data_IF_787386010818
#
_entry.id   IF_787386010818
#
_cell.length_a   1.000
_cell.length_b   1.000
_cell.length_c   1.000
_cell.angle_alpha   90.00
_cell.angle_beta   90.00
_cell.angle_gamma   90.00
#
_symmetry.space_group_name_H-M   'P 1'
#
loop_
_entity.id
_entity.type
_entity.pdbx_description
1 polymer ?
#
# COMPACT_ATOMS: atom_id res chain seq x y z
N UNK A 1 -18.67 -21.07 -5.61
CA UNK A 1 -19.52 -20.18 -4.64
C UNK A 1 -20.86 -19.87 -4.79
N UNK A 2 -22.27 -20.33 -4.20
CA UNK A 2 -23.52 -19.95 -3.92
C UNK A 2 -23.36 -18.47 -4.14
N UNK A 3 -22.16 -17.48 -3.78
CA UNK A 3 -21.85 -16.13 -3.33
C UNK A 3 -21.06 -15.75 -4.60
N UNK A 4 -20.79 -16.00 -5.81
CA UNK A 4 -20.39 -15.83 -6.65
C UNK A 4 -18.77 -15.51 -6.31
N UNK A 5 -18.47 -14.70 -7.10
CA UNK A 5 -16.71 -14.20 -7.03
C UNK A 5 -16.16 -13.80 -5.92
N UNK A 6 -14.75 -14.58 -6.06
CA UNK A 6 -14.19 -13.70 -4.57
C UNK A 6 -13.33 -12.74 -5.08
N UNK A 7 -13.34 -11.64 -3.62
CA UNK A 7 -12.41 -10.31 -4.21
C UNK A 7 -11.71 -10.31 -3.17
N UNK A 8 -10.80 -8.87 -3.28
CA UNK A 8 -9.63 -9.37 -2.24
C UNK A 8 -10.06 -9.55 -0.57
N UNK A 9 -8.56 -9.65 -0.38
CA UNK A 9 -8.97 -9.63 1.52
C UNK A 9 -7.83 -9.83 2.22
N UNK A 10 -7.68 -10.38 3.24
CA UNK A 10 -6.82 -10.35 4.02
C UNK A 10 -6.69 -11.35 4.79
N UNK A 11 -5.51 -11.85 5.61
CA UNK A 11 -4.93 -13.20 6.64
C UNK A 11 -4.57 -12.46 7.92
N UNK A 12 -5.22 -12.60 9.21
CA UNK A 12 -4.71 -12.87 10.33
C UNK A 12 -4.45 -14.07 11.10
N UNK A 13 -3.70 -14.02 11.89
CA UNK A 13 -2.90 -14.94 12.80
C UNK A 13 -4.05 -15.28 14.29
N UNK A 14 -4.49 -16.21 14.23
CA UNK A 14 -5.25 -16.85 15.71
C UNK A 14 -3.91 -17.67 16.40
N UNK A 15 -3.35 -16.68 16.99
CA UNK A 15 -2.20 -17.23 18.08
C UNK A 15 -2.90 -18.35 19.13
N UNK A 16 -3.89 -18.10 19.61
CA UNK A 16 -4.43 -18.95 20.70
C UNK A 16 -5.80 -19.33 20.29
N UNK A 17 -6.34 -19.39 19.54
CA UNK A 17 -7.09 -20.20 19.22
C UNK A 17 -8.67 -19.39 19.73
N UNK A 18 -8.30 -18.25 19.73
CA UNK A 18 -9.65 -17.05 20.19
C UNK A 18 -10.79 -17.60 19.46
N UNK A 19 -10.82 -17.79 17.93
CA UNK A 19 -11.91 -17.80 17.55
C UNK A 19 -12.71 -19.70 17.45
N UNK A 20 -11.97 -20.44 18.08
CA UNK A 20 -12.64 -21.30 18.22
C UNK A 20 -13.09 -22.50 16.92
N UNK A 21 -12.10 -21.59 15.62
CA UNK A 21 -12.39 -22.40 14.72
C UNK A 21 -11.18 -23.80 14.45
N UNK A 22 -10.11 -23.34 14.98
CA UNK A 22 -8.86 -24.80 14.74
C UNK A 22 -9.06 -25.46 15.96
N UNK A 23 -8.67 -27.33 15.62
CA UNK A 23 -8.38 -27.93 16.19
C UNK A 23 -7.76 -28.07 17.48
N UNK A 24 -6.77 -27.30 16.92
CA UNK A 24 -5.91 -27.41 18.65
C UNK A 24 -5.91 -25.90 19.15
N UNK A 25 -5.52 -25.69 20.74
CA UNK A 25 -5.14 -24.72 20.91
C UNK A 25 -3.85 -23.38 20.81
N UNK A 26 -3.32 -24.82 19.34
CA UNK A 26 -2.17 -23.56 18.35
C UNK A 26 -2.85 -22.55 17.97
N UNK A 27 -3.71 -22.43 17.28
CA UNK A 27 -4.64 -21.38 16.34
C UNK A 27 -3.97 -21.89 14.87
N UNK A 28 -3.86 -20.84 14.60
CA UNK A 28 -3.63 -21.33 12.45
C UNK A 28 -4.07 -19.93 12.38
N UNK A 29 -4.04 -19.51 10.72
CA UNK A 29 -4.43 -18.55 10.05
C UNK A 29 -6.03 -18.33 9.79
N UNK A 30 -6.84 -17.52 9.82
CA UNK A 30 -8.01 -17.10 9.14
C UNK A 30 -8.15 -15.96 8.41
N UNK A 31 -8.04 -16.78 6.91
CA UNK A 31 -8.34 -15.42 5.71
C UNK A 31 -9.93 -15.08 5.80
N UNK A 32 -9.70 -13.59 5.63
CA UNK A 32 -11.20 -12.69 5.28
C UNK A 32 -11.47 -11.89 3.64
N UNK A 33 -12.30 -12.95 3.01
CA UNK A 33 -11.97 -13.16 1.95
C UNK A 33 -13.58 -12.28 1.25
N UNK A 34 -13.50 -11.33 0.32
CA UNK A 34 -14.49 -10.56 -0.31
C UNK A 34 -15.64 -11.73 -0.88
N UNK A 35 -16.89 -12.26 -0.63
CA UNK A 35 -17.47 -13.05 -1.69
C UNK A 35 -18.57 -11.79 -2.43
N UNK A 36 -18.46 -11.97 -3.44
CA UNK A 36 -19.15 -10.88 -4.46
C UNK A 36 -20.58 -11.58 -5.30
N UNK A 37 -21.37 -11.77 -4.82
CA UNK A 37 -22.47 -12.57 -5.38
C UNK A 37 -23.52 -11.89 -5.02
N UNK A 38 -24.82 -10.82 -5.57
CA UNK A 38 -25.84 -10.60 -4.74
C UNK A 38 -25.58 -9.64 -3.98
N UNK A 39 -24.87 -8.37 -4.12
CA UNK A 39 -24.08 -8.02 -2.68
C UNK A 39 -22.71 -8.43 -2.25
N UNK A 40 -22.08 -7.78 -1.57
CA UNK A 40 -20.62 -7.97 -1.43
C UNK A 40 -20.47 -7.72 -0.06
N UNK A 41 -19.63 -9.72 1.03
CA UNK A 41 -19.79 -9.56 2.47
C UNK A 41 -18.35 -10.34 2.35
N UNK A 42 -17.89 -10.30 3.43
CA UNK A 42 -16.74 -10.97 3.92
C UNK A 42 -17.23 -12.23 4.81
N UNK A 43 -16.17 -13.44 4.18
CA UNK A 43 -16.36 -14.77 4.66
C UNK A 43 -14.77 -15.07 5.16
N UNK A 44 -14.96 -16.43 5.57
CA UNK A 44 -13.86 -16.93 6.04
C UNK A 44 -13.47 -18.41 5.70
N UNK A 45 -11.92 -18.28 5.66
CA UNK A 45 -11.27 -20.23 5.72
C UNK A 45 -10.26 -19.79 6.62
N UNK A 46 -9.90 -21.21 6.59
CA UNK A 46 -8.89 -21.59 7.97
C UNK A 46 -7.69 -22.07 6.90
N UNK A 47 -6.45 -22.19 7.64
CA UNK A 47 -5.17 -22.84 7.92
C UNK A 47 -4.64 -23.62 8.71
N UNK A 48 -4.54 -24.36 8.68
CA UNK A 48 -3.86 -25.27 10.15
C UNK A 48 -2.11 -25.58 9.94
N UNK A 49 -1.91 -25.21 8.70
CA UNK A 49 -0.61 -25.75 7.81
C UNK A 49 -0.17 -24.53 7.48
N UNK A 50 0.17 -23.25 8.26
CA UNK A 50 0.91 -22.16 7.33
C UNK A 50 0.81 -21.82 5.59
N UNK A 51 -0.84 -21.53 5.79
CA UNK A 51 -1.34 -21.00 4.54
C UNK A 51 -1.22 -22.37 3.41
N UNK A 52 -0.63 -23.44 3.63
CA UNK A 52 -0.68 -24.62 2.22
C UNK A 52 -1.63 -24.69 2.37
N UNK A 53 -2.74 -25.24 3.02
CA UNK A 53 -4.37 -25.69 2.61
C UNK A 53 -5.15 -24.60 3.52
N UNK A 54 -6.17 -24.80 2.70
CA UNK A 54 -7.44 -23.94 2.99
C UNK A 54 -8.70 -24.49 3.06
N UNK A 55 -9.53 -24.55 4.40
CA UNK A 55 -10.95 -24.70 4.57
C UNK A 55 -11.95 -23.57 4.67
N UNK A 56 -12.88 -23.06 4.07
CA UNK A 56 -14.03 -22.72 4.43
C UNK A 56 -14.80 -22.87 5.17
N UNK A 57 -15.06 -21.51 5.93
CA UNK A 57 -15.82 -22.19 7.29
C UNK A 57 -17.47 -21.19 6.54
N UNK A 58 -18.15 -22.06 7.11
CA UNK A 58 -20.24 -21.97 6.99
C UNK A 58 -20.45 -20.88 8.01
N UNK A 59 -19.84 -19.78 8.22
CA UNK A 59 -20.04 -18.26 8.15
C UNK A 59 -19.57 -17.24 7.53
N UNK A 60 -20.25 -16.12 7.77
CA UNK A 60 -20.29 -14.62 7.06
C UNK A 60 -19.39 -13.65 8.60
N UNK A 61 -18.52 -13.16 8.29
CA UNK A 61 -17.72 -12.25 9.39
C UNK A 61 -18.29 -10.91 9.12
N UNK A 62 -18.86 -10.55 8.27
CA UNK A 62 -19.62 -9.18 8.06
C UNK A 62 -20.29 -8.98 6.65
N UNK A 63 -21.77 -8.86 7.17
CA UNK A 63 -22.21 -8.65 5.75
C UNK A 63 -22.90 -7.09 4.95
N UNK A 64 -23.00 -6.72 3.72
CA UNK A 64 -23.50 -5.40 3.75
C UNK A 64 -24.92 -5.18 4.06
N UNK A 65 -26.08 -6.33 3.88
CA UNK A 65 -27.34 -6.58 4.61
C UNK A 65 -27.74 -5.95 5.84
N UNK A 66 -26.57 -5.99 7.22
CA UNK A 66 -26.23 -5.73 8.09
C UNK A 66 -25.57 -4.38 8.47
N UNK A 67 -24.93 -4.23 7.80
CA UNK A 67 -24.02 -2.96 7.82
C UNK A 67 -25.65 -1.72 7.95
N UNK A 68 -25.31 -0.80 9.05
CA UNK A 68 -25.63 -0.14 9.03
C UNK A 68 -26.09 1.45 7.93
N UNK A 69 -25.16 1.22 6.79
CA UNK A 69 -25.19 1.77 5.67
C UNK A 69 -25.84 1.02 4.54
N UNK A 70 -26.06 -0.13 4.73
CA UNK A 70 -26.93 -0.84 3.71
C UNK A 70 -25.58 -0.84 2.04
N UNK A 71 -24.77 -0.72 1.97
CA UNK A 71 -24.34 -0.40 0.62
C UNK A 71 -23.71 -1.71 0.26
N UNK A 72 -24.38 -2.32 -0.72
CA UNK A 72 -23.79 -3.50 -1.78
C UNK A 72 -22.36 -3.65 -1.95
N UNK A 73 -21.77 -2.13 -2.03
CA UNK A 73 -19.93 -1.83 -1.95
C UNK A 73 -19.63 -2.28 -0.63
N UNK A 74 -19.16 -3.56 -0.25
CA UNK A 74 -18.92 -3.87 0.67
C UNK A 74 -17.50 -4.74 0.85
N UNK A 75 -16.43 -4.60 0.56
CA UNK A 75 -15.23 -5.56 0.22
C UNK A 75 -13.86 -4.73 0.89
N UNK A 76 -12.94 -5.54 0.80
CA UNK A 76 -11.27 -5.35 0.79
C UNK A 76 -11.00 -5.70 2.07
N UNK A 77 -11.44 -6.39 2.93
CA UNK A 77 -10.64 -5.88 4.67
C UNK A 77 -9.44 -6.02 4.76
N UNK A 78 -9.50 -5.48 6.05
CA UNK A 78 -7.94 -5.51 6.72
C UNK A 78 -8.06 -6.02 8.08
N UNK A 79 -8.08 -6.96 8.82
CA UNK A 79 -8.08 -6.91 10.17
C UNK A 79 -6.53 -6.88 10.67
N UNK A 80 -6.32 -6.49 12.45
CA UNK A 80 -5.49 -6.33 12.80
C UNK A 80 -5.74 -6.48 13.94
N UNK A 81 -5.08 -6.58 15.25
CA UNK A 81 -5.00 -6.00 16.76
C UNK A 81 -4.66 -5.37 17.40
N UNK A 82 -5.72 -4.34 17.89
CA UNK A 82 -4.56 -3.31 18.89
C UNK A 82 -5.39 -3.76 20.33
N UNK A 83 -4.51 -3.13 21.23
CA UNK A 83 -4.56 -3.54 22.76
C UNK A 83 -5.61 -4.84 23.24
N UNK A 84 -5.33 -5.70 22.60
CA UNK A 84 -5.86 -6.85 22.72
C UNK A 84 -7.37 -7.05 21.86
N UNK A 85 -7.57 -6.40 21.20
CA UNK A 85 -8.94 -6.05 20.80
C UNK A 85 -8.54 -6.51 19.21
N UNK A 86 -9.57 -6.83 18.00
CA UNK A 86 -9.19 -6.86 17.16
C UNK A 86 -9.79 -6.17 16.13
N UNK A 87 -9.47 -5.56 15.27
CA UNK A 87 -10.23 -4.40 14.35
C UNK A 87 -10.35 -5.18 13.17
N UNK A 88 -11.55 -4.57 12.25
CA UNK A 88 -11.40 -4.64 10.75
C UNK A 88 -11.91 -3.30 10.17
N UNK A 89 -11.15 -3.13 9.03
CA UNK A 89 -11.46 -2.38 8.38
C UNK A 89 -12.35 -2.60 6.77
N UNK A 90 -13.51 -1.68 6.41
CA UNK A 90 -13.89 -2.58 5.19
C UNK A 90 -14.55 -1.53 4.73
N UNK A 91 -14.54 -1.53 3.27
CA UNK A 91 -14.90 -0.45 2.16
C UNK A 91 -15.21 -0.92 0.89
N UNK A 92 -14.56 -1.01 -0.43
CA UNK A 92 -16.03 -0.75 -1.45
C UNK A 92 -16.26 0.68 -2.47
N UNK A 93 -16.77 0.94 -1.05
CA UNK A 93 -17.96 2.09 -0.79
C UNK A 93 -17.53 2.87 0.04
N UNK A 94 -18.50 3.33 0.80
CA UNK A 94 -18.44 3.99 2.42
C UNK A 94 -17.38 3.46 3.14
N UNK A 95 -16.53 3.77 3.93
CA UNK A 95 -15.50 3.13 5.42
C UNK A 95 -16.04 2.75 6.30
N UNK A 96 -15.95 1.47 7.09
CA UNK A 96 -16.13 0.72 7.83
C UNK A 96 -15.27 0.24 8.89
N UNK A 97 -15.29 0.99 10.34
CA UNK A 97 -14.76 0.37 11.18
C UNK A 97 -15.46 -0.97 12.37
N UNK A 98 -15.23 -2.04 12.48
CA UNK A 98 -15.55 -3.10 12.78
C UNK A 98 -14.85 -3.51 14.20
N UNK A 99 -15.38 -4.22 15.28
CA UNK A 99 -14.33 -5.01 16.37
C UNK A 99 -14.94 -6.26 16.89
N UNK A 100 -14.17 -7.37 17.27
CA UNK A 100 -14.23 -8.12 17.75
C UNK A 100 -13.23 -8.70 18.56
N UNK A 101 -14.36 -9.80 19.64
CA UNK A 101 -13.20 -10.41 20.65
C UNK A 101 -12.57 -11.60 19.95
N UNK A 102 -13.81 -12.21 18.88
CA UNK A 102 -12.88 -13.75 18.95
C UNK A 102 -12.84 -13.68 17.38
N UNK A 103 -12.51 -12.93 16.52
CA UNK A 103 -11.84 -12.69 15.16
C UNK A 103 -13.37 -13.36 14.25
N UNK A 104 -13.96 -13.74 15.25
CA UNK A 104 -15.37 -14.19 14.10
C UNK A 104 -16.91 -13.44 14.02
N UNK A 105 -17.08 -13.39 15.20
CA UNK A 105 -18.33 -12.21 15.70
C UNK A 105 -17.77 -10.47 15.67
N UNK A 106 -18.25 -9.75 14.63
CA UNK A 106 -17.68 -8.58 14.44
C UNK A 106 -18.89 -7.71 14.72
N UNK A 107 -18.45 -6.71 15.44
CA UNK A 107 -19.61 -5.16 15.67
C UNK A 107 -19.40 -4.48 15.44
N UNK A 108 -19.88 -3.35 14.56
CA UNK A 108 -19.80 -2.08 13.71
C UNK A 108 -19.51 -1.03 14.88
N UNK A 109 -18.66 -0.08 15.19
CA UNK A 109 -17.84 0.60 15.88
C UNK A 109 -17.62 1.77 15.11
N UNK A 110 -17.64 2.23 14.05
CA UNK A 110 -18.08 3.77 13.10
C UNK A 110 -18.14 3.55 11.86
N UNK A 111 -18.71 3.97 11.34
CA UNK A 111 -18.95 4.20 9.76
C UNK A 111 -19.04 6.12 9.28
N UNK A 112 -18.16 5.50 8.06
CA UNK A 112 -17.77 7.09 7.16
C UNK A 112 -18.40 7.25 5.96
N UNK A 113 -19.90 7.73 5.59
CA UNK A 113 -20.41 7.58 4.52
C UNK A 113 -20.11 8.81 3.50
N UNK A 114 -19.31 9.50 3.91
CA UNK A 114 -18.31 10.27 3.12
C UNK A 114 -17.38 10.18 2.28
N UNK A 115 -16.77 8.54 3.44
CA UNK A 115 -15.05 8.53 2.61
C UNK A 115 -15.26 7.42 1.88
N UNK A 116 -15.27 7.19 0.87
CA UNK A 116 -15.40 6.27 -0.57
C UNK A 116 -14.26 5.64 -0.98
N UNK A 117 -13.77 4.50 -0.81
CA UNK A 117 -12.34 3.80 -1.23
C UNK A 117 -12.52 2.36 -1.50
N UNK A 118 -11.71 2.16 -2.30
CA UNK A 118 -11.37 0.45 -2.49
C UNK A 118 -10.27 0.16 -1.58
N UNK A 119 -9.68 -1.19 -1.39
CA UNK A 119 -7.98 -1.22 -0.38
C UNK A 119 -8.06 -0.09 0.67
N UNK A 120 -8.98 0.05 1.71
CA UNK A 120 -9.02 0.24 2.72
C UNK A 120 -7.25 -0.17 4.09
N UNK A 121 -6.86 0.55 4.93
CA UNK A 121 -5.18 -0.03 5.83
C UNK A 121 -5.21 1.00 6.68
N UNK A 122 -5.33 0.43 7.64
CA UNK A 122 -5.62 1.10 8.94
C UNK A 122 -4.26 0.60 10.01
N UNK A 123 -3.33 1.93 10.11
CA UNK A 123 -2.35 0.88 11.20
C UNK A 123 -1.23 2.27 11.83
N UNK A 124 -1.14 1.67 12.86
CA UNK A 124 -0.01 2.78 13.91
C UNK A 124 1.07 3.13 13.36
N UNK A 125 1.82 3.96 13.60
CA UNK A 125 3.26 3.80 13.73
C UNK A 125 4.09 5.11 15.01
N UNK A 126 4.97 4.49 15.10
CA UNK A 126 5.37 5.90 16.30
C UNK A 126 6.50 6.32 15.81
N UNK A 127 5.91 7.72 16.64
CA UNK A 127 6.77 9.23 15.78
C UNK A 127 6.62 10.28 17.24
N UNK A 128 7.75 10.82 17.44
CA UNK A 128 8.11 11.78 18.51
C UNK A 128 7.53 11.05 19.49
N UNK A 129 7.44 10.02 19.99
CA UNK A 129 7.04 9.48 21.76
C UNK A 129 5.79 9.16 21.69
N UNK A 130 5.19 9.07 20.64
CA UNK A 130 3.54 9.14 20.38
C UNK A 130 3.45 8.08 19.43
N UNK A 131 1.91 7.63 19.78
CA UNK A 131 1.35 6.35 18.36
C UNK A 131 0.76 7.11 17.66
N UNK A 132 0.59 7.32 16.20
CA UNK A 132 -0.42 7.98 15.25
C UNK A 132 -0.76 7.06 14.55
N UNK A 133 -1.91 6.78 13.80
CA UNK A 133 -2.64 6.28 13.03
C UNK A 133 -2.53 6.14 11.78
N UNK A 134 -1.94 5.53 10.64
CA UNK A 134 -2.35 5.94 9.25
C UNK A 134 -3.63 5.34 8.91
N UNK A 135 -4.58 5.87 8.14
CA UNK A 135 -5.68 5.07 7.40
C UNK A 135 -5.25 5.84 5.90
N UNK A 136 -5.00 4.35 4.98
CA UNK A 136 -4.71 4.87 3.65
C UNK A 136 -5.87 4.43 3.22
N UNK A 137 -6.04 4.52 1.59
CA UNK A 137 -7.04 4.63 0.90
C UNK A 137 -6.43 4.38 -0.79
N UNK A 138 -6.71 2.91 -1.49
CA UNK A 138 -6.07 2.58 -2.64
C UNK A 138 -4.87 2.97 -3.07
N UNK A 139 -4.02 2.43 -1.70
CA UNK A 139 -2.67 2.94 -2.00
C UNK A 139 -2.02 4.13 -2.57
N UNK A 140 -2.98 5.09 -2.48
CA UNK A 140 -2.57 6.34 -3.41
C UNK A 140 -2.69 7.80 -2.26
N UNK A 141 -3.90 7.85 -1.22
CA UNK A 141 -4.11 8.93 -0.48
C UNK A 141 -3.79 8.00 0.95
N UNK A 142 -3.39 9.02 2.12
CA UNK A 142 -3.55 8.73 3.09
C UNK A 142 -3.81 10.08 4.58
N UNK A 143 -4.56 9.41 5.22
CA UNK A 143 -4.11 10.77 6.44
C UNK A 143 -4.13 9.91 7.59
N UNK A 144 -3.32 11.07 8.36
CA UNK A 144 -2.75 10.48 9.93
C UNK A 144 -4.09 11.09 10.84
N UNK A 145 -3.49 10.32 12.05
CA UNK A 145 -4.95 10.70 13.21
C UNK A 145 -4.53 9.63 14.03
N UNK A 146 -5.73 9.55 15.19
CA UNK A 146 -6.16 8.57 16.13
C UNK A 146 -6.71 7.94 15.58
N UNK A 147 -6.48 6.21 16.18
CA UNK A 147 -8.08 5.80 16.50
C UNK A 147 -8.06 5.40 17.82
N UNK A 148 -9.36 5.88 18.25
CA UNK A 148 -9.68 6.20 19.80
C UNK A 148 -10.99 5.86 19.73
N UNK A 149 -11.81 5.72 21.76
CA UNK A 149 -12.77 5.68 21.85
C UNK A 149 -13.33 7.04 21.64
N UNK A 150 -14.41 7.34 20.95
CA UNK A 150 -15.69 8.60 20.89
C UNK A 150 -17.18 7.87 21.60
N UNK A 151 -17.66 8.63 22.29
CA UNK A 151 -19.10 8.48 22.57
C UNK A 151 -18.60 6.29 23.24
N UNK A 152 -17.94 5.90 23.09
CA UNK A 152 -18.43 4.09 23.33
C UNK A 152 -17.67 3.42 22.08
N UNK A 153 -17.46 4.43 21.43
CA UNK A 153 -16.93 3.41 20.11
C UNK A 153 -15.84 4.04 18.76
N UNK A 154 -14.92 2.60 19.24
CA UNK A 154 -13.88 2.93 18.23
C UNK A 154 -13.86 3.61 17.26
N UNK A 155 -13.29 4.72 16.52
CA UNK A 155 -12.88 5.80 15.59
C UNK A 155 -12.08 6.09 14.84
N UNK A 156 -11.52 6.18 13.80
CA UNK A 156 -10.39 7.25 13.71
C UNK A 156 -10.46 8.57 13.25
N UNK A 157 -9.82 9.50 13.91
CA UNK A 157 -10.43 10.68 13.94
C UNK A 157 -8.73 11.40 13.44
N UNK A 158 -8.79 12.26 12.38
CA UNK A 158 -7.75 12.75 11.55
C UNK A 158 -7.23 13.83 12.23
N UNK A 159 -5.98 14.30 12.31
CA UNK A 159 -5.20 15.34 12.89
C UNK A 159 -5.63 16.53 12.14
N UNK A 160 -6.06 17.62 12.27
CA UNK A 160 -6.42 18.90 12.28
C UNK A 160 -6.43 19.07 10.56
N UNK A 161 -4.66 18.71 10.15
CA UNK A 161 -4.53 19.12 8.70
C UNK A 161 -5.13 18.05 7.91
N UNK A 162 -5.56 17.01 7.94
CA UNK A 162 -5.91 15.94 7.25
C UNK A 162 -7.47 15.76 7.23
N UNK A 163 -8.16 16.81 8.09
CA UNK A 163 -9.53 16.73 8.17
C UNK A 163 -10.35 16.88 6.79
N UNK A 164 -10.03 17.86 5.83
CA UNK A 164 -10.35 18.12 4.61
C UNK A 164 -9.25 17.97 3.37
N UNK A 165 -8.31 17.49 3.67
CA UNK A 165 -7.63 16.76 2.58
C UNK A 165 -6.60 15.39 2.97
N UNK A 166 -6.09 14.93 1.54
CA UNK A 166 -5.16 13.75 2.05
C UNK A 166 -3.83 14.01 1.92
N UNK A 167 -3.21 13.27 1.92
CA UNK A 167 -1.57 13.09 1.68
C UNK A 167 -1.63 12.25 0.50
N UNK A 168 -0.38 11.92 -0.07
CA UNK A 168 -0.18 11.21 -1.57
C UNK A 168 0.45 10.65 -0.92
N UNK A 169 0.75 9.36 -1.22
CA UNK A 169 1.56 8.47 -0.85
C UNK A 169 2.28 7.74 -2.11
N UNK A 170 2.11 7.57 -3.03
CA UNK A 170 2.14 7.03 -4.36
C UNK A 170 1.93 7.89 -5.37
N UNK A 171 2.93 8.67 -6.04
CA UNK A 171 3.08 9.97 -6.93
C UNK A 171 2.90 9.58 -8.49
N UNK A 172 3.63 7.55 -8.51
CA UNK A 172 3.07 7.74 -9.93
C UNK A 172 2.20 7.08 -10.22
N UNK A 173 1.92 7.01 -11.76
CA UNK A 173 0.41 6.35 -11.95
C UNK A 173 0.15 5.01 -11.28
N UNK A 174 1.21 4.45 -11.97
CA UNK A 174 1.40 3.05 -11.63
C UNK A 174 1.18 2.19 -10.67
N UNK A 175 0.98 2.76 -9.62
CA UNK A 175 0.28 2.43 -8.28
C UNK A 175 -0.75 2.20 -7.75
N UNK A 176 -1.31 1.15 -7.45
CA UNK A 176 -2.98 1.01 -6.76
C UNK A 176 -2.87 -0.21 -5.80
N UNK A 177 -3.64 -0.33 -4.92
CA UNK A 177 -4.26 -1.09 -3.86
C UNK A 177 -3.33 -1.94 -2.90
N UNK A 178 -2.65 -0.79 -2.28
CA UNK A 178 -1.43 -1.33 -1.97
C UNK A 178 -2.27 -1.59 -0.55
N UNK A 179 -1.44 -2.53 -0.10
CA UNK A 179 -1.71 -3.40 2.00
C UNK A 179 -0.64 -3.46 2.29
N UNK A 180 -0.68 -3.47 3.03
CA UNK A 180 0.72 -3.68 4.59
C UNK A 180 0.20 -5.17 4.78
N UNK A 181 1.74 -5.21 5.06
CA UNK A 181 1.76 -6.19 6.00
C UNK A 181 2.87 -5.80 7.51
N UNK A 182 2.61 -6.75 8.24
CA UNK A 182 3.57 -6.74 10.01
C UNK A 182 4.51 -7.73 10.01
N UNK A 183 6.00 -7.34 10.11
CA UNK A 183 6.81 -8.03 9.70
C UNK A 183 7.21 -8.91 11.43
N UNK A 184 6.39 -8.87 12.59
CA UNK A 184 5.90 -9.12 13.61
C UNK A 184 4.60 -9.06 14.21
N UNK A 185 4.62 -9.89 15.38
CA UNK A 185 3.03 -9.83 16.09
C UNK A 185 2.62 -7.76 16.87
N UNK A 186 1.65 -7.28 17.35
CA UNK A 186 1.70 -6.06 17.92
C UNK A 186 1.78 -5.82 19.35
N UNK A 187 2.45 -6.73 19.90
CA UNK A 187 2.99 -7.43 21.38
C UNK A 187 1.74 -7.32 22.15
N UNK A 188 1.29 -7.33 23.27
CA UNK A 188 0.44 -7.94 24.48
C UNK A 188 -0.56 -6.67 24.67
N UNK A 189 -1.78 -6.51 25.24
CA UNK A 189 -2.53 -5.48 25.25
C UNK A 189 -2.15 -4.72 26.54
N UNK A 190 -1.43 -5.29 27.76
CA UNK A 190 -0.42 -4.60 28.23
C UNK A 190 0.64 -4.04 28.09
N UNK A 191 1.71 -4.60 26.53
CA UNK A 191 3.08 -4.16 26.48
C UNK A 191 2.85 -4.35 25.05
N UNK A 192 1.84 -3.01 24.14
CA UNK A 192 1.51 -2.86 22.77
C UNK A 192 3.10 -2.30 22.49
N UNK A 193 3.51 -3.49 21.05
CA UNK A 193 4.23 -3.13 20.41
C UNK A 193 4.05 -2.22 18.95
N UNK A 194 4.84 -1.66 18.24
CA UNK A 194 4.32 -1.74 16.86
C UNK A 194 5.74 -2.09 16.00
N UNK A 195 5.06 -3.27 15.09
CA UNK A 195 6.00 -3.75 14.42
C UNK A 195 6.63 -3.16 13.16
N UNK A 196 7.40 -2.88 12.92
CA UNK A 196 7.96 -2.89 10.97
C UNK A 196 6.61 -3.31 10.09
N UNK A 197 5.82 -1.98 9.29
CA UNK A 197 5.06 -2.01 8.87
C UNK A 197 5.88 -2.00 6.99
N UNK A 198 5.68 -2.73 6.47
CA UNK A 198 5.65 -2.79 5.23
C UNK A 198 4.32 -2.85 3.97
N UNK A 199 4.30 -1.73 3.18
CA UNK A 199 3.72 -2.22 2.08
C UNK A 199 4.04 -2.59 0.79
N UNK A 200 2.67 -3.37 0.21
CA UNK A 200 3.16 -4.18 -1.09
C UNK A 200 1.94 -3.11 -2.02
N UNK A 201 2.07 -2.55 -3.25
CA UNK A 201 1.01 -2.31 -4.08
C UNK A 201 1.51 -2.62 -5.56
N UNK A 202 0.15 -2.86 -6.27
CA UNK A 202 -0.33 -3.44 -8.01
C UNK A 202 0.70 -2.28 -8.30
N UNK A 203 1.92 -2.35 -9.43
CA UNK A 203 2.63 -1.98 -10.36
C UNK A 203 1.50 -1.86 -11.45
N UNK A 204 0.46 -1.17 -11.59
CA UNK A 204 -0.47 -1.24 -12.79
C UNK A 204 -1.50 0.18 -12.22
N UNK A 205 -2.48 0.17 -12.92
CA UNK A 205 -3.78 1.33 -13.02
C UNK A 205 -4.76 0.61 -13.35
N UNK A 206 -6.07 1.47 -13.09
CA UNK A 206 -7.19 1.28 -13.68
C UNK A 206 -7.27 2.19 -15.40
N UNK A 207 -6.64 2.92 -15.71
CA UNK A 207 -6.44 3.75 -16.50
C UNK A 207 -6.49 2.91 -18.07
N UNK A 208 -6.67 3.34 -19.18
CA UNK A 208 -6.83 3.20 -20.53
C UNK A 208 -6.26 2.14 -21.14
N UNK A 209 -4.29 2.05 -20.70
CA UNK A 209 -4.06 1.12 -20.70
C UNK A 209 -3.68 -0.51 -20.13
N UNK A 210 -4.62 -0.19 -18.53
CA UNK A 210 -4.07 -1.38 -17.50
C UNK A 210 -4.15 -2.77 -18.43
N UNK A 211 -4.93 -3.25 -19.14
CA UNK A 211 -5.09 -4.51 -19.77
C UNK A 211 -4.17 -4.46 -21.17
N UNK A 212 -3.51 -3.68 -21.49
CA UNK A 212 -2.82 -3.08 -22.86
C UNK A 212 -1.33 -3.29 -22.92
N UNK A 213 -1.09 -3.28 -21.97
CA UNK A 213 0.42 -3.63 -21.55
C UNK A 213 0.79 -5.31 -21.49
N UNK A 214 0.37 -6.31 -21.08
CA UNK A 214 0.42 -7.70 -21.36
C UNK A 214 0.72 -7.72 -22.70
N UNK A 215 -0.82 -7.82 -23.28
CA UNK A 215 -0.88 -8.02 -24.81
C UNK A 215 0.72 -7.52 -25.93
N UNK A 216 0.51 -5.93 -25.50
CA UNK A 216 1.47 -5.36 -26.16
C UNK A 216 2.70 -5.70 -26.37
N UNK A 217 3.36 -6.60 -25.28
CA UNK A 217 4.85 -7.12 -24.93
C UNK A 217 4.62 -8.66 -24.76
N UNK A 218 3.58 -9.42 -25.21
CA UNK A 218 3.81 -10.49 -25.24
C UNK A 218 3.68 -10.91 -23.48
N UNK A 219 3.12 -10.25 -22.78
CA UNK A 219 3.00 -11.34 -21.59
C UNK A 219 1.64 -12.09 -21.12
N UNK A 220 2.16 -13.35 -20.59
CA UNK A 220 0.88 -14.24 -19.62
C UNK A 220 0.24 -13.67 -18.24
N UNK A 221 0.67 -12.34 -18.05
CA UNK A 221 0.62 -11.56 -16.87
C UNK A 221 -0.13 -10.11 -17.00
N UNK A 222 -0.61 -9.34 -16.27
CA UNK A 222 -1.17 -8.07 -16.28
C UNK A 222 -0.43 -7.47 -15.08
N UNK A 223 0.40 -6.35 -15.26
CA UNK A 223 1.13 -5.69 -14.23
C UNK A 223 1.79 -6.86 -13.09
N UNK A 224 2.65 -6.24 -12.28
CA UNK A 224 3.61 -6.86 -11.39
C UNK A 224 3.10 -5.91 -9.99
N UNK A 225 3.97 -6.51 -8.87
CA UNK A 225 4.41 -5.87 -7.69
C UNK A 225 5.53 -4.64 -8.10
N UNK A 226 5.25 -3.37 -7.06
CA UNK A 226 5.88 -2.21 -6.83
C UNK A 226 7.15 -2.96 -5.46
N UNK A 227 8.08 -2.28 -5.65
CA UNK A 227 8.80 -2.75 -4.28
C UNK A 227 8.09 -2.55 -3.23
N UNK A 228 8.37 -3.57 -2.18
CA UNK A 228 8.25 -3.39 -0.56
C UNK A 228 8.82 -2.46 -0.24
N UNK A 229 8.11 -1.51 0.51
CA UNK A 229 8.31 -0.48 0.84
C UNK A 229 8.24 -0.54 2.72
N UNK A 230 9.15 -0.18 3.58
CA UNK A 230 8.84 0.15 4.87
C UNK A 230 8.09 1.53 4.88
N UNK A 231 7.11 1.21 5.81
CA UNK A 231 6.39 2.80 6.09
C UNK A 231 7.28 3.22 7.81
N UNK A 232 6.82 4.60 7.13
CA UNK A 232 7.14 5.54 9.28
C UNK A 232 6.44 6.78 8.70
N UNK A 233 6.63 7.35 9.98
CA UNK A 233 5.81 9.04 9.74
C UNK A 233 7.15 9.90 10.07
N UNK A 234 7.38 11.37 9.67
CA UNK A 234 8.23 12.20 10.10
C UNK A 234 7.58 13.75 10.61
N UNK A 235 7.89 13.74 11.30
CA UNK A 235 6.97 15.50 11.34
C UNK A 235 7.91 16.09 10.91
N UNK A 236 6.86 17.11 9.96
CA UNK A 236 7.80 18.25 8.77
C UNK A 236 6.93 19.34 9.34
N UNK A 237 7.30 20.82 9.80
CA UNK A 237 6.61 21.87 10.12
C UNK A 237 5.05 21.39 11.35
N UNK A 238 5.15 20.73 12.30
CA UNK A 238 4.24 20.42 12.67
C UNK A 238 3.03 19.47 11.94
N UNK A 239 3.74 18.77 10.99
CA UNK A 239 2.88 18.04 9.95
C UNK A 239 3.05 16.56 10.00
N UNK A 240 2.50 15.69 10.63
CA UNK A 240 3.14 13.98 10.41
C UNK A 240 2.79 13.69 9.29
N UNK A 241 3.92 13.45 8.33
CA UNK A 241 4.17 13.20 6.93
C UNK A 241 4.88 11.73 6.70
N UNK A 242 3.91 10.95 6.05
CA UNK A 242 3.97 9.33 5.62
C UNK A 242 6.04 9.26 4.85
N UNK A 243 6.47 8.29 5.37
CA UNK A 243 7.93 7.92 4.79
C UNK A 243 7.86 6.61 4.41
N UNK A 244 8.41 6.41 2.84
CA UNK A 244 8.57 5.07 2.56
C UNK A 244 9.91 4.86 2.05
N UNK A 245 10.04 4.12 2.35
CA UNK A 245 11.71 3.29 2.12
C UNK A 245 12.01 2.31 1.41
N UNK A 246 12.63 1.29 0.40
CA UNK A 246 12.64 0.66 0.14
C UNK A 246 13.16 -0.49 1.58
N UNK A 247 12.65 -2.03 1.46
CA UNK A 247 13.02 -2.93 3.12
C UNK A 247 14.48 -2.96 2.82
N UNK A 248 15.40 -3.00 3.75
CA UNK A 248 16.56 -3.47 3.87
C UNK A 248 16.98 -4.43 3.11
N UNK A 249 16.39 -5.62 3.33
CA UNK A 249 16.41 -7.10 2.44
C UNK A 249 16.67 -6.41 0.85
N UNK A 250 16.68 -5.55 0.56
CA UNK A 250 17.20 -5.24 -0.81
C UNK A 250 18.41 -4.98 -0.88
N UNK A 251 18.87 -4.80 -0.11
CA UNK A 251 20.79 -4.45 0.11
C UNK A 251 21.25 -5.89 -0.72
N UNK A 252 20.62 -6.94 0.06
CA UNK A 252 20.85 -8.68 -0.21
C UNK A 252 21.73 -8.97 -1.59
N UNK A 253 20.62 -8.00 -2.19
CA UNK A 253 20.52 -8.03 -4.02
C UNK A 253 21.56 -7.35 -4.80
N UNK A 254 22.14 -6.72 -4.04
CA UNK A 254 23.48 -5.63 -4.69
C UNK A 254 24.68 -6.68 -4.80
N UNK A 255 25.09 -6.54 -6.46
CA UNK A 255 26.30 -6.90 -6.42
C UNK A 255 27.42 -5.53 -6.38
N UNK A 256 28.63 -5.59 -6.56
CA UNK A 256 29.60 -4.59 -6.17
C UNK A 256 29.66 -4.04 -7.16
N UNK A 257 29.08 -2.19 -6.69
CA UNK A 257 29.07 -1.47 -6.64
C UNK A 257 29.85 -0.75 -7.37
N UNK A 258 30.00 0.08 -8.41
CA UNK A 258 30.95 1.18 -9.44
C UNK A 258 30.37 2.48 -8.30
N UNK A 259 31.47 3.41 -7.86
CA UNK A 259 31.26 5.11 -7.80
C UNK A 259 32.11 5.71 -8.50
N UNK A 260 31.80 6.53 -8.74
CA UNK A 260 31.64 7.80 -9.73
C UNK A 260 31.76 9.69 -8.66
N UNK A 261 33.08 10.08 -9.49
CA UNK A 261 33.36 11.36 -8.43
C UNK A 261 33.59 11.93 -9.46
N UNK A 262 32.76 13.49 -10.42
CA UNK A 262 32.98 14.00 -11.21
C UNK A 262 32.56 15.46 -11.27
N UNK A 263 32.84 16.25 -11.60
CA UNK A 263 31.77 17.77 -12.43
C UNK A 263 31.22 16.94 -13.29
N UNK A 264 30.05 17.31 -13.84
CA UNK A 264 28.93 16.95 -14.89
C UNK A 264 28.81 17.75 -15.52
N UNK A 265 28.82 17.99 -16.76
CA UNK A 265 28.40 19.16 -17.69
C UNK A 265 27.24 18.44 -19.11
N UNK A 266 26.67 19.51 -19.80
CA UNK A 266 25.32 18.86 -20.62
C UNK A 266 26.25 18.24 -21.68
N UNK A 267 27.62 18.16 -21.66
CA UNK A 267 28.43 17.48 -22.84
C UNK A 267 29.23 16.32 -22.36
N UNK A 268 29.09 15.84 -21.14
CA UNK A 268 29.76 14.89 -20.57
C UNK A 268 29.15 13.62 -19.59
N UNK A 269 29.14 12.68 -20.48
CA UNK A 269 28.08 10.98 -19.30
C UNK A 269 28.97 10.47 -18.78
N UNK A 270 28.77 10.74 -17.51
CA UNK A 270 29.70 9.83 -16.62
C UNK A 270 29.09 8.77 -16.47
N UNK A 271 28.19 7.97 -17.12
CA UNK A 271 27.99 6.75 -16.98
C UNK A 271 27.92 5.89 -18.67
N UNK A 272 28.76 7.10 -19.24
CA UNK A 272 29.03 6.34 -20.60
C UNK A 272 29.83 4.69 -20.45
N UNK A 273 28.86 3.31 -21.26
CA UNK A 273 29.44 2.37 -21.64
C UNK A 273 28.49 1.47 -20.19
N UNK A 274 27.84 1.64 -19.30
CA UNK A 274 27.44 1.22 -18.61
C UNK A 274 25.60 0.71 -18.98
N UNK A 275 25.85 -0.46 -19.15
CA UNK A 275 24.41 -1.67 -19.41
C UNK A 275 24.10 -2.52 -18.49
N UNK A 276 22.95 -2.57 -18.40
CA UNK A 276 22.15 -3.30 -17.30
C UNK A 276 20.74 -3.05 -17.52
N UNK A 277 19.65 -4.27 -17.25
CA UNK A 277 18.57 -3.96 -17.20
C UNK A 277 17.71 -3.88 -15.59
N UNK A 278 18.45 -4.47 -14.40
CA UNK A 278 18.32 -4.51 -13.06
C UNK A 278 19.55 -3.88 -12.52
N UNK A 279 19.54 -2.61 -11.79
CA UNK A 279 20.33 -2.01 -11.23
C UNK A 279 20.12 -0.71 -10.28
N UNK A 280 20.90 -0.55 -9.29
CA UNK A 280 20.24 0.87 -8.45
C UNK A 280 21.01 2.32 -8.52
N UNK A 281 20.22 3.02 -8.33
CA UNK A 281 21.09 4.47 -8.55
C UNK A 281 21.01 5.21 -7.14
N UNK A 282 22.22 5.41 -6.76
CA UNK A 282 21.83 6.02 -5.44
C UNK A 282 23.19 7.38 -5.47
N UNK A 283 22.65 8.51 -5.51
CA UNK A 283 23.27 9.85 -6.23
C UNK A 283 23.21 11.17 -4.77
N UNK A 284 24.58 11.87 -5.12
CA UNK A 284 24.09 12.82 -4.18
C UNK A 284 24.77 14.24 -5.52
N UNK A 285 23.83 15.20 -5.64
CA UNK A 285 24.53 16.08 -6.24
C UNK A 285 24.05 17.66 -5.50
N UNK A 286 25.75 18.28 -6.44
CA UNK A 286 25.88 19.62 -5.66
C UNK A 286 25.95 20.34 -6.75
N UNK A 287 24.76 21.45 -7.13
CA UNK A 287 23.92 21.78 -8.73
C UNK A 287 25.37 23.28 -8.34
N UNK A 288 25.66 23.60 -9.36
CA UNK A 288 26.54 25.06 -9.89
C UNK A 288 25.33 26.08 -9.71
N UNK A 289 25.86 26.89 -9.61
CA UNK A 289 25.47 28.33 -9.93
C UNK A 289 24.46 28.46 -11.22
N UNK A 290 23.27 28.70 -11.26
CA UNK A 290 22.82 28.60 -12.76
C UNK A 290 22.15 27.08 -13.21
N UNK A 291 22.61 26.20 -12.81
CA UNK A 291 21.89 24.95 -13.02
C UNK A 291 20.75 24.78 -12.37
N UNK A 292 19.91 24.86 -13.71
CA UNK A 292 18.42 24.32 -13.74
C UNK A 292 17.57 22.91 -14.02
N UNK A 293 18.43 22.11 -14.44
CA UNK A 293 17.86 20.64 -14.37
C UNK A 293 19.61 19.51 -13.83
N UNK A 294 18.93 18.88 -13.06
CA UNK A 294 19.95 17.77 -12.67
C UNK A 294 19.15 15.96 -12.63
N UNK A 295 19.67 14.97 -13.03
CA UNK A 295 19.11 14.16 -13.31
C UNK A 295 19.51 12.58 -13.87
N UNK A 296 18.99 11.87 -14.43
CA UNK A 296 19.74 10.57 -15.20
C UNK A 296 18.48 10.49 -16.52
N UNK A 297 19.17 10.38 -17.88
CA UNK A 297 18.79 9.24 -18.49
C UNK A 297 18.62 7.94 -18.53
N UNK A 298 17.67 7.03 -18.24
CA UNK A 298 17.42 5.45 -17.64
C UNK A 298 16.99 5.10 -19.09
N UNK A 299 17.12 3.60 -19.37
CA UNK A 299 16.18 2.62 -20.26
C UNK A 299 16.82 3.77 -21.91
N UNK A 300 17.61 3.58 -21.84
CA UNK A 300 18.23 4.30 -23.93
C UNK A 300 18.26 3.11 -24.14
N UNK A 301 17.71 3.20 -25.69
CA UNK A 301 17.26 2.36 -26.78
C UNK A 301 18.24 2.74 -27.79
N UNK A 302 18.42 2.19 -29.05
CA UNK A 302 19.35 2.73 -30.47
C UNK A 302 18.57 3.57 -30.81
N UNK A 303 17.26 3.24 -30.55
CA UNK A 303 16.26 3.82 -31.95
C UNK A 303 16.13 5.41 -30.91
N UNK A 304 17.18 6.18 -30.10
CA UNK A 304 16.71 7.00 -29.17
C UNK A 304 15.43 7.42 -28.37
N UNK A 305 15.12 5.67 -27.51
CA UNK A 305 14.47 5.56 -26.58
C UNK A 305 15.02 6.02 -25.27
N UNK A 306 14.46 6.66 -24.35
CA UNK A 306 14.67 7.42 -23.26
C UNK A 306 13.78 7.46 -22.31
N UNK A 307 14.13 7.52 -20.66
CA UNK A 307 13.61 7.47 -19.41
C UNK A 307 14.15 8.90 -18.90
N UNK A 308 13.39 10.05 -18.88
CA UNK A 308 14.37 11.00 -17.91
C UNK A 308 14.05 10.85 -16.07
N UNK A 309 14.63 10.94 -15.84
CA UNK A 309 14.68 10.71 -14.34
C UNK A 309 15.21 12.34 -13.88
N UNK A 310 14.51 13.24 -13.67
CA UNK A 310 15.04 14.93 -13.62
C UNK A 310 14.19 15.80 -12.17
N UNK A 311 15.41 15.99 -11.43
CA UNK A 311 14.73 17.10 -10.36
C UNK A 311 15.38 18.52 -10.99
N UNK A 312 14.14 19.19 -11.21
CA UNK A 312 13.87 20.51 -11.57
C UNK A 312 14.10 21.37 -10.52
N UNK A 313 15.23 22.05 -10.79
CA UNK A 313 15.23 23.32 -9.19
C UNK A 313 14.80 24.46 -9.48
N UNK A 314 14.54 24.70 -10.68
CA UNK A 314 13.60 26.02 -10.67
C UNK A 314 11.88 25.80 -10.28
N UNK A 315 11.40 24.23 -10.33
CA UNK A 315 10.23 23.84 -9.87
C UNK A 315 10.18 23.39 -8.89
N UNK A 316 11.19 23.18 -7.85
CA UNK A 316 11.32 22.39 -6.62
C UNK A 316 11.07 21.08 -7.03
N UNK A 317 10.82 20.46 -7.88
CA UNK A 317 10.28 19.20 -8.20
C UNK A 317 11.12 18.07 -9.00
N UNK A 318 10.94 16.83 -8.50
CA UNK A 318 11.02 15.52 -9.49
C UNK A 318 10.25 15.22 -10.15
N UNK A 319 10.93 15.01 -11.68
CA UNK A 319 9.76 14.76 -12.86
C UNK A 319 10.20 13.13 -13.22
N UNK A 320 9.28 12.11 -13.67
CA UNK A 320 9.44 11.25 -14.69
C UNK A 320 9.16 11.73 -15.99
N UNK A 321 9.54 11.57 -16.70
CA UNK A 321 9.23 11.79 -18.83
C UNK A 321 9.24 10.49 -19.52
N UNK A 322 8.41 9.54 -19.22
CA UNK A 322 8.15 8.47 -20.33
C UNK A 322 7.69 8.64 -21.31
N UNK A 323 7.73 9.94 -22.14
CA UNK A 323 6.91 9.74 -23.39
C UNK A 323 8.11 9.48 -24.46
N UNK A 324 9.72 9.24 -24.06
CA UNK A 324 10.14 8.68 -25.34
C UNK A 324 10.42 7.38 -25.00
N UNK A 325 9.76 6.48 -23.61
CA UNK A 325 10.35 5.05 -23.41
C UNK A 325 10.01 3.80 -23.94
N UNK A 326 10.23 4.16 -25.88
CA UNK A 326 9.64 2.75 -26.03
C UNK A 326 8.34 2.85 -26.65
N UNK A 327 7.44 1.59 -26.21
CA UNK A 327 6.22 1.40 -26.95
C UNK A 327 5.33 2.49 -26.25
N UNK A 328 4.27 2.60 -27.11
CA UNK A 328 2.98 3.82 -26.88
C UNK A 328 2.30 3.04 -27.25
N UNK A 329 1.13 3.31 -26.08
CA UNK A 329 0.09 2.47 -25.61
C UNK A 329 -1.13 3.72 -25.75
N UNK A 330 -1.11 4.56 -25.25
CA UNK A 330 -1.86 5.66 -25.18
C UNK A 330 -0.94 7.26 -24.42
N UNK A 331 -2.00 7.83 -24.52
CA UNK A 331 -1.63 9.25 -23.75
C UNK A 331 -1.04 9.14 -22.09
N UNK A 332 -1.96 8.56 -21.95
CA UNK A 332 -2.00 8.06 -20.34
C UNK A 332 -0.44 7.16 -19.79
N UNK A 333 -0.74 6.82 -20.64
CA UNK A 333 1.07 5.50 -20.38
C UNK A 333 1.85 5.98 -20.74
N UNK A 334 1.96 7.17 -21.98
CA UNK A 334 3.51 8.12 -21.77
C UNK A 334 3.71 9.29 -21.50
N UNK A 335 2.68 9.65 -20.34
CA UNK A 335 2.49 11.26 -20.02
C UNK A 335 3.72 11.08 -18.95
N UNK A 336 4.24 12.46 -18.92
CA UNK A 336 5.30 12.92 -17.86
C UNK A 336 4.84 13.29 -16.55
N UNK A 337 5.41 12.80 -15.19
CA UNK A 337 5.00 12.75 -13.94
C UNK A 337 5.91 13.83 -13.12
N UNK A 338 5.30 14.94 -12.74
CA UNK A 338 5.92 15.51 -11.94
C UNK A 338 5.66 16.05 -10.38
N UNK A 339 6.49 15.78 -9.26
CA UNK A 339 5.99 16.19 -8.31
C UNK A 339 6.67 16.85 -7.21
#
# INVERSE_FOLDING_TARGET
>A
DMNGTMFSGCIAVDETNASKLFSTDKGGMIAYITANGNGQRIKLAISEDEGNTWKKVDKIAADWSDDPLQNQDFRDPKVFQWEGKWFMVVAGGPLRIYSSEDMVNWKVESTYPDLHTECPDLYPQEVDGQVKWILSRGGRYYKVGDLKEVNGKWTFVPDEYYKDKDGVMNFGRDSYAAMTYYVSGFGTAAHPTIPEIVELNWMNTWDDYCNQVAEKVGQDFNGTFNLHLKIGLKNVDGVYRLTQTPIDAYQDLRDKGTTYTATVGPDNDLLKGFQGTSYEIVSRFMPAEGTKKVGFKVRTGTNGEETLVIYDLEKDAITLDRSKSGIQISGKFSETNSQ
#
